data_IF_427416397296
#
_entry.id   IF_427416397296
#
_cell.length_a   1.000
_cell.length_b   1.000
_cell.length_c   1.000
_cell.angle_alpha   90.00
_cell.angle_beta   90.00
_cell.angle_gamma   90.00
#
_symmetry.space_group_name_H-M   'P 1'
#
loop_
_entity.id
_entity.type
_entity.pdbx_description
1 polymer ?
#
# COMPACT_ATOMS: atom_id res chain seq x y z
N UNK A 1 -9.58 -36.79 -35.18
CA UNK A 1 -10.13 -36.17 -34.70
C UNK A 1 -9.39 -35.30 -33.35
N UNK A 2 -9.27 -34.20 -33.82
CA UNK A 2 -8.28 -33.00 -32.83
C UNK A 2 -9.72 -32.31 -32.22
N UNK A 3 -9.32 -32.88 -30.62
CA UNK A 3 -10.19 -31.88 -30.12
C UNK A 3 -9.78 -30.86 -29.21
N UNK A 4 -9.94 -29.83 -29.65
CA UNK A 4 -9.27 -28.39 -29.27
C UNK A 4 -9.62 -27.84 -28.32
N UNK A 5 -8.95 -28.06 -27.22
CA UNK A 5 -9.19 -27.29 -25.61
C UNK A 5 -9.59 -25.83 -25.43
N UNK A 6 -10.49 -25.73 -25.61
CA UNK A 6 -10.47 -23.73 -25.14
C UNK A 6 -10.43 -23.25 -23.91
N UNK A 7 -9.40 -23.14 -23.48
CA UNK A 7 -8.93 -22.61 -22.19
C UNK A 7 -9.72 -21.00 -22.08
N UNK A 8 -10.84 -20.97 -21.49
CA UNK A 8 -11.56 -19.72 -21.14
C UNK A 8 -11.00 -18.80 -19.91
N UNK A 9 -9.89 -17.85 -20.31
CA UNK A 9 -9.78 -16.92 -19.74
C UNK A 9 -10.78 -16.17 -18.54
N UNK A 10 -11.08 -16.71 -17.69
CA UNK A 10 -12.24 -16.30 -17.15
C UNK A 10 -11.29 -14.56 -16.55
N UNK A 11 -11.92 -13.57 -17.21
CA UNK A 11 -11.39 -12.49 -17.06
C UNK A 11 -11.62 -11.71 -15.30
N UNK A 12 -11.88 -11.64 -14.30
CA UNK A 12 -12.01 -10.82 -13.46
C UNK A 12 -12.18 -9.43 -13.47
N UNK A 13 -13.37 -9.07 -14.43
CA UNK A 13 -13.93 -7.50 -14.48
C UNK A 13 -13.40 -7.12 -13.32
N UNK A 14 -12.97 -6.38 -12.56
CA UNK A 14 -13.21 -5.56 -11.64
C UNK A 14 -14.52 -4.29 -11.72
N UNK A 15 -15.53 -4.28 -11.78
CA UNK A 15 -16.29 -3.62 -11.21
C UNK A 15 -15.87 -2.13 -10.51
N UNK A 16 -15.54 -1.09 -11.29
CA UNK A 16 -15.22 0.51 -10.93
C UNK A 16 -16.72 0.67 -10.75
N UNK A 17 -17.18 1.17 -9.14
CA UNK A 17 -18.22 2.05 -8.82
C UNK A 17 -17.77 3.40 -8.74
N UNK A 18 -18.34 3.90 -10.27
CA UNK A 18 -18.18 5.68 -10.19
C UNK A 18 -19.32 6.57 -9.58
N UNK A 19 -19.29 7.26 -8.65
CA UNK A 19 -20.83 7.66 -8.16
C UNK A 19 -20.45 9.72 -8.05
N UNK A 20 -21.50 10.26 -8.37
CA UNK A 20 -21.12 11.79 -7.79
C UNK A 20 -21.77 12.03 -6.66
N UNK A 21 -22.25 11.08 -6.04
CA UNK A 21 -22.56 11.50 -4.35
C UNK A 21 -21.48 11.04 -3.40
N UNK A 22 -20.67 12.20 -3.26
CA UNK A 22 -19.79 11.76 -2.00
C UNK A 22 -20.00 11.01 -0.40
N UNK A 23 -19.22 10.00 -0.76
CA UNK A 23 -19.33 8.90 0.57
C UNK A 23 -19.69 10.05 1.99
N UNK A 24 -20.62 9.66 2.85
CA UNK A 24 -19.94 10.61 4.04
C UNK A 24 -18.71 10.48 4.65
N UNK A 25 -18.57 10.68 5.80
CA UNK A 25 -16.95 10.39 6.68
C UNK A 25 -17.46 9.58 7.65
N UNK A 26 -16.06 8.85 7.57
CA UNK A 26 -16.32 7.36 8.15
C UNK A 26 -16.61 7.19 9.61
N UNK A 27 -17.79 6.16 9.55
CA UNK A 27 -18.02 6.26 10.84
C UNK A 27 -16.98 5.97 12.19
N UNK A 28 -17.00 6.28 13.09
CA UNK A 28 -15.76 5.89 14.33
C UNK A 28 -16.75 4.60 15.03
N UNK A 29 -15.46 3.04 15.23
CA UNK A 29 -15.41 1.99 15.50
C UNK A 29 -14.47 2.20 16.58
N UNK A 30 -14.81 1.37 17.60
CA UNK A 30 -13.79 0.93 18.67
C UNK A 30 -13.64 -0.54 17.73
N UNK A 31 -12.06 -0.51 18.05
CA UNK A 31 -11.39 -1.99 17.44
C UNK A 31 -10.43 -2.65 18.64
N UNK A 32 -11.51 -3.57 18.33
CA UNK A 32 -11.22 -4.75 19.25
C UNK A 32 -10.05 -5.27 19.62
N UNK A 33 -9.31 -5.83 21.06
CA UNK A 33 -8.22 -6.70 21.44
C UNK A 33 -8.18 -7.76 20.12
N UNK A 34 -7.46 -7.98 19.37
CA UNK A 34 -7.09 -9.37 18.12
C UNK A 34 -6.32 -10.07 19.00
N UNK A 35 -6.73 -11.50 18.74
CA UNK A 35 -6.22 -12.42 18.89
C UNK A 35 -4.61 -12.27 17.33
N UNK A 36 -3.51 -13.34 18.27
CA UNK A 36 -2.45 -13.01 17.63
C UNK A 36 -2.52 -13.75 16.32
N UNK A 37 -2.05 -13.30 15.12
CA UNK A 37 -2.48 -13.89 13.54
C UNK A 37 -3.93 -12.95 12.86
N UNK A 38 -4.67 -12.29 13.03
CA UNK A 38 -5.39 -11.21 12.99
C UNK A 38 -5.32 -10.40 12.74
N UNK A 39 -5.98 -9.61 11.93
CA UNK A 39 -6.10 -8.38 10.85
C UNK A 39 -7.38 -7.74 11.42
N UNK A 40 -6.94 -6.13 11.05
CA UNK A 40 -8.50 -5.66 11.83
C UNK A 40 -8.30 -5.19 10.43
N UNK A 41 -9.82 -5.26 9.52
CA UNK A 41 -10.51 -4.63 8.23
C UNK A 41 -11.89 -3.63 8.70
N UNK A 42 -10.82 -2.35 8.64
CA UNK A 42 -11.97 -0.99 9.02
C UNK A 42 -13.13 -1.23 8.43
N UNK A 43 -14.34 -0.67 9.00
CA UNK A 43 -15.50 -0.37 8.14
C UNK A 43 -15.33 0.63 7.07
N UNK A 44 -16.31 0.82 5.85
CA UNK A 44 -16.44 1.17 4.97
C UNK A 44 -17.80 1.62 4.45
N UNK A 45 -17.76 2.65 3.99
CA UNK A 45 -19.02 2.93 3.00
C UNK A 45 -18.98 1.99 1.83
N UNK A 46 -20.09 0.97 1.29
CA UNK A 46 -20.39 0.50 0.16
C UNK A 46 -21.75 1.27 -0.50
N UNK A 47 -21.67 1.00 -1.60
CA UNK A 47 -23.04 1.52 -2.57
C UNK A 47 -23.97 0.69 -2.67
N UNK A 48 -24.92 0.79 -2.69
CA UNK A 48 -25.97 -0.28 -2.71
C UNK A 48 -27.54 1.05 -2.80
N UNK A 49 -28.07 0.10 -4.11
CA UNK A 49 -29.51 0.27 -4.30
C UNK A 49 -29.26 2.50 -4.38
N UNK A 50 -28.67 2.68 -4.88
CA UNK A 50 -28.82 4.29 -5.18
C UNK A 50 -27.99 5.12 -3.73
N UNK A 51 -27.57 4.29 -2.38
CA UNK A 51 -27.07 4.96 -1.57
C UNK A 51 -25.80 4.14 -1.19
N UNK A 52 -25.36 5.46 -0.22
CA UNK A 52 -24.31 4.89 0.99
C UNK A 52 -24.85 3.68 1.77
N UNK A 53 -24.01 3.16 2.22
CA UNK A 53 -24.25 1.89 3.35
C UNK A 53 -23.04 1.66 4.10
N UNK A 54 -23.17 1.76 5.16
CA UNK A 54 -21.92 1.51 6.25
C UNK A 54 -21.80 0.10 6.35
N UNK A 55 -20.67 -0.42 6.26
CA UNK A 55 -20.64 -1.85 6.62
C UNK A 55 -19.05 -1.57 7.59
N UNK A 56 -19.46 -2.59 8.55
CA UNK A 56 -18.64 -2.53 9.91
C UNK A 56 -17.39 -3.03 9.70
N UNK A 57 -16.56 -2.54 10.57
CA UNK A 57 -15.17 -3.32 10.64
C UNK A 57 -15.25 -4.53 11.18
N UNK A 58 -14.38 -5.58 10.22
CA UNK A 58 -14.28 -7.13 10.58
C UNK A 58 -12.73 -7.63 11.25
N UNK A 59 -12.63 -8.46 12.00
CA UNK A 59 -11.40 -8.93 11.86
C UNK A 59 -11.26 -10.06 11.34
N UNK A 60 -9.88 -10.52 10.84
CA UNK A 60 -9.89 -10.97 9.93
C UNK A 60 -8.24 -12.13 10.25
N UNK A 61 -8.23 -12.87 9.28
CA UNK A 61 -7.12 -14.35 9.76
C UNK A 61 -5.75 -13.91 8.91
N UNK A 62 -4.76 -13.48 9.44
CA UNK A 62 -3.84 -12.43 8.39
C UNK A 62 -3.21 -13.63 7.66
N UNK A 63 -2.98 -12.81 6.37
CA UNK A 63 -2.78 -14.03 5.83
C UNK A 63 -0.74 -13.94 4.98
N UNK A 64 -0.14 -14.74 5.75
CA UNK A 64 1.45 -14.46 5.39
C UNK A 64 1.86 -13.79 4.41
N UNK A 65 2.84 -12.86 4.40
CA UNK A 65 3.08 -12.14 2.76
C UNK A 65 1.96 -11.12 2.35
N UNK A 66 0.87 -11.46 2.54
CA UNK A 66 0.09 -10.49 2.30
C UNK A 66 -0.02 -9.31 3.72
N UNK A 67 -0.64 -7.70 3.15
CA UNK A 67 -0.96 -7.34 4.12
C UNK A 67 -2.58 -6.75 3.05
N UNK A 68 -3.72 -5.93 4.07
CA UNK A 68 -4.99 -5.88 4.10
C UNK A 68 -5.01 -3.96 3.50
N UNK A 69 -5.19 -3.73 2.33
CA UNK A 69 -5.56 -2.60 1.75
C UNK A 69 -7.24 -2.29 2.23
N UNK A 70 -7.42 -1.46 3.09
CA UNK A 70 -8.50 -1.01 3.45
C UNK A 70 -9.68 -0.55 2.00
N UNK A 71 -10.87 -0.96 2.13
CA UNK A 71 -11.31 0.23 1.45
C UNK A 71 -11.64 1.39 1.35
N UNK A 72 -11.95 2.51 0.13
CA UNK A 72 -11.29 3.71 0.43
C UNK A 72 -11.96 4.30 -1.04
N UNK A 73 -12.59 5.53 -0.56
CA UNK A 73 -13.64 6.43 -1.71
C UNK A 73 -12.31 7.14 -2.56
N UNK A 74 -11.88 7.11 -3.82
CA UNK A 74 -11.11 8.67 -4.23
C UNK A 74 -12.10 9.49 -4.78
N UNK A 75 -11.52 10.82 -5.08
CA UNK A 75 -12.42 11.61 -5.24
C UNK A 75 -11.42 12.34 -6.22
N UNK A 76 -11.99 12.28 -7.92
CA UNK A 76 -11.74 12.67 -9.03
C UNK A 76 -12.74 13.60 -9.95
N UNK A 77 -12.60 15.01 -9.98
CA UNK A 77 -13.15 15.72 -11.57
C UNK A 77 -14.69 15.42 -10.79
N UNK A 78 -14.95 15.83 -9.51
CA UNK A 78 -16.63 15.27 -8.94
C UNK A 78 -16.91 14.26 -8.27
N UNK A 79 -16.23 13.19 -9.08
CA UNK A 79 -16.80 11.85 -9.84
C UNK A 79 -15.56 11.29 -8.08
N UNK A 80 -16.40 10.30 -7.77
CA UNK A 80 -15.87 9.35 -6.34
C UNK A 80 -15.86 7.73 -6.81
N UNK A 81 -14.54 7.27 -6.70
CA UNK A 81 -14.49 6.22 -7.34
C UNK A 81 -13.95 5.32 -6.04
N UNK A 82 -14.36 4.27 -5.93
CA UNK A 82 -14.67 2.89 -4.59
C UNK A 82 -13.23 2.36 -5.32
N UNK A 83 -12.25 1.83 -4.08
CA UNK A 83 -10.97 1.26 -4.09
C UNK A 83 -11.52 0.09 -3.21
N UNK A 84 -11.88 -1.08 -3.64
CA UNK A 84 -12.25 -2.33 -2.68
C UNK A 84 -11.33 -2.63 -1.79
N UNK A 85 -11.43 -3.33 -1.14
CA UNK A 85 -10.91 -3.27 0.39
C UNK A 85 -10.06 -5.01 -0.07
N UNK A 86 -8.21 -5.18 -0.71
CA UNK A 86 -7.69 -6.32 -0.81
C UNK A 86 -7.07 -6.59 0.13
N UNK A 87 -6.42 -8.00 -0.20
CA UNK A 87 -5.18 -8.18 0.13
C UNK A 87 -3.77 -8.31 -1.16
N UNK A 88 -2.93 -7.68 -0.70
CA UNK A 88 -1.77 -7.01 -1.54
C UNK A 88 -0.58 -7.76 -0.79
N UNK A 89 0.64 -8.15 -1.52
CA UNK A 89 1.81 -8.67 -1.29
C UNK A 89 2.89 -7.53 -0.57
N UNK A 90 3.06 -8.06 0.35
CA UNK A 90 3.97 -7.45 1.35
C UNK A 90 5.00 -7.42 0.88
N UNK A 91 6.12 -6.12 0.36
CA UNK A 91 7.37 -5.94 0.02
C UNK A 91 7.59 -5.38 -1.42
N UNK A 92 6.55 -5.13 -2.25
CA UNK A 92 6.97 -4.45 -3.21
C UNK A 92 7.13 -3.15 -3.66
N UNK A 93 6.12 -2.50 -2.68
CA UNK A 93 5.71 -0.96 -2.70
C UNK A 93 6.30 -0.20 -1.43
N UNK A 94 6.59 -1.17 -0.35
CA UNK A 94 6.75 -0.21 0.85
C UNK A 94 8.58 -0.37 1.02
N UNK A 95 8.99 -1.05 0.18
CA UNK A 95 10.41 -1.17 -0.02
C UNK A 95 11.73 -0.11 -0.68
N UNK A 96 10.10 0.91 -1.43
CA UNK A 96 10.94 1.86 -2.29
C UNK A 96 11.05 3.30 -2.06
N UNK A 97 10.36 3.95 -0.79
CA UNK A 97 10.82 5.06 0.22
C UNK A 97 11.41 5.39 1.50
N UNK A 98 12.25 4.20 1.96
CA UNK A 98 13.22 4.33 2.99
C UNK A 98 14.01 6.01 2.17
N UNK A 99 14.24 6.48 3.68
CA UNK A 99 15.25 7.82 3.01
C UNK A 99 16.54 7.06 2.98
N UNK A 100 17.06 7.48 1.19
CA UNK A 100 17.94 6.96 1.09
C UNK A 100 19.26 7.85 1.75
N UNK A 101 19.63 7.17 2.80
CA UNK A 101 21.06 7.76 3.21
C UNK A 101 21.99 7.93 2.60
N UNK A 102 22.16 9.35 2.50
CA UNK A 102 23.80 9.88 1.87
C UNK A 102 24.63 9.47 2.09
N UNK A 103 25.15 8.71 1.38
CA UNK A 103 26.79 7.88 1.72
C UNK A 103 27.78 9.06 2.12
N UNK A 104 28.01 9.74 2.96
CA UNK A 104 28.75 10.78 3.43
C UNK A 104 30.32 9.94 2.42
N UNK A 105 30.74 10.96 1.63
CA UNK A 105 31.96 10.90 0.93
C UNK A 105 32.86 11.31 2.14
N UNK A 106 33.29 9.85 2.66
CA UNK A 106 34.79 10.28 3.38
C UNK A 106 35.64 11.08 2.48
N UNK A 107 36.16 12.29 2.31
CA UNK A 107 37.13 12.94 1.60
C UNK A 107 38.36 12.15 2.82
N UNK A 108 39.27 11.33 1.90
CA UNK A 108 40.50 11.17 2.22
C UNK A 108 41.16 12.60 1.88
N UNK A 109 41.31 13.32 2.66
CA UNK A 109 42.36 14.32 3.27
C UNK A 109 43.90 13.33 3.06
N UNK A 110 44.48 13.59 1.84
CA UNK A 110 45.56 13.12 1.20
C UNK A 110 46.52 14.30 2.00
N UNK A 111 47.20 13.98 3.82
CA UNK A 111 47.95 15.25 3.75
C UNK A 111 49.39 14.75 3.18
N UNK A 112 50.45 15.19 2.36
CA UNK A 112 51.52 15.01 2.02
C UNK A 112 52.13 15.94 3.23
N UNK A 113 53.02 15.06 3.26
CA UNK A 113 54.01 15.16 4.15
C UNK A 113 55.29 16.58 3.95
N UNK A 114 55.61 17.33 4.46
CA UNK A 114 56.63 18.26 3.98
C UNK A 114 58.22 17.37 3.90
N UNK A 115 58.65 18.16 3.08
CA UNK A 115 60.10 17.85 3.07
C UNK A 115 60.72 18.18 4.14
N UNK A 116 61.63 17.39 4.88
CA UNK A 116 62.57 18.26 5.83
C UNK A 116 63.90 18.41 4.81
N UNK A 117 64.09 19.68 4.95
CA UNK A 117 65.64 19.87 4.20
C UNK A 117 66.66 19.92 5.14
N UNK A 118 67.53 19.13 5.38
CA UNK A 118 68.68 19.42 6.11
C UNK A 118 69.70 19.90 5.49
N UNK A 119 69.87 21.21 5.64
CA UNK A 119 71.31 22.32 5.55
C UNK A 119 71.93 22.15 6.86
N UNK A 120 73.48 21.89 6.35
CA UNK A 120 74.47 21.58 7.04
C UNK A 120 75.35 23.12 6.54
N UNK A 121 75.24 23.76 8.28
CA UNK A 121 76.85 24.13 8.24
C UNK A 121 77.17 24.15 9.94
#
# INVERSE_FOLDING_TARGET
MAIALVAGSTAFAQVSIHIVLAPPAPQYEVVPMLPSGYVWAPGYWAWSNDHHVWVRGRSMMQRPGYYWQPDRWDQRNGTYYRQVGRWERDGDEHRGKGPKMKKLKHDKDRDHGGKHDNGRN
#
